data_IF_495935657100
#
_entry.id   IF_495935657100
#
_cell.length_a   1.000
_cell.length_b   1.000
_cell.length_c   1.000
_cell.angle_alpha   90.00
_cell.angle_beta   90.00
_cell.angle_gamma   90.00
#
_symmetry.space_group_name_H-M   'P 1'
#
loop_
_entity.id
_entity.type
_entity.pdbx_description
1 polymer ?
#
# COMPACT_ATOMS: atom_id res chain seq x y z
N UNK A 1 -1.65 11.75 37.34
CA UNK A 1 -1.03 10.41 36.28
C UNK A 1 0.06 10.90 36.73
N UNK A 2 0.58 9.39 37.26
CA UNK A 2 2.35 9.22 37.24
C UNK A 2 2.58 9.06 35.41
N UNK A 3 3.55 9.57 34.55
CA UNK A 3 3.76 8.61 33.23
C UNK A 3 4.65 7.69 33.71
N UNK A 4 4.61 6.56 33.24
CA UNK A 4 5.22 5.16 33.23
C UNK A 4 5.76 5.01 32.11
N UNK A 5 7.92 5.50 32.66
CA UNK A 5 8.44 5.92 31.51
C UNK A 5 9.25 4.45 31.38
N UNK A 6 8.08 3.87 30.43
CA UNK A 6 8.85 2.57 29.64
C UNK A 6 10.78 2.11 29.36
N UNK A 7 11.44 1.16 29.91
CA UNK A 7 12.71 1.11 29.51
C UNK A 7 12.84 1.10 27.51
N UNK A 8 13.73 1.22 27.30
CA UNK A 8 13.93 0.94 25.75
C UNK A 8 13.33 -0.54 25.31
N UNK A 9 13.74 -1.28 26.40
CA UNK A 9 13.88 -2.69 25.53
C UNK A 9 12.18 -3.28 26.08
N UNK A 10 11.72 -2.38 26.42
CA UNK A 10 10.07 -2.72 27.30
C UNK A 10 9.41 -1.57 26.03
N UNK A 11 9.37 -0.67 25.46
CA UNK A 11 9.06 -0.22 24.46
C UNK A 11 9.49 -0.86 23.28
N UNK A 12 10.54 -1.58 22.69
CA UNK A 12 10.44 -2.35 21.82
C UNK A 12 9.63 -3.31 21.54
N UNK A 13 9.45 -4.14 22.86
CA UNK A 13 8.68 -5.28 22.74
C UNK A 13 7.39 -4.64 22.71
N UNK A 14 7.16 -4.06 23.41
CA UNK A 14 5.46 -3.38 23.24
C UNK A 14 5.19 -2.96 21.76
N UNK A 15 6.09 -2.31 21.10
CA UNK A 15 6.14 -2.05 20.00
C UNK A 15 5.76 -3.14 18.70
N UNK A 16 7.12 -3.64 19.17
CA UNK A 16 7.16 -4.90 18.26
C UNK A 16 5.60 -6.03 18.43
N UNK A 17 5.45 -6.30 19.74
CA UNK A 17 3.83 -6.95 19.63
C UNK A 17 2.56 -5.95 19.03
N UNK A 18 2.43 -4.80 19.10
CA UNK A 18 1.36 -3.82 18.81
C UNK A 18 1.58 -4.41 17.10
N UNK A 19 2.82 -4.38 16.59
CA UNK A 19 2.56 -4.91 15.50
C UNK A 19 2.34 -5.64 15.17
N UNK A 20 2.65 -7.00 15.36
CA UNK A 20 2.51 -8.30 15.09
C UNK A 20 0.50 -8.48 15.55
N UNK A 21 -0.12 -7.58 16.31
CA UNK A 21 -0.88 -7.86 16.56
C UNK A 21 -2.27 -6.89 15.40
N UNK A 22 -1.42 -6.04 15.15
CA UNK A 22 -1.93 -5.29 14.02
C UNK A 22 -1.96 -6.31 12.79
N UNK A 23 -0.70 -6.91 12.58
CA UNK A 23 -0.89 -7.65 11.38
C UNK A 23 -1.78 -9.19 11.62
N UNK A 24 -2.11 -9.38 12.62
CA UNK A 24 -3.60 -10.56 12.96
C UNK A 24 -4.52 -9.74 12.39
N UNK A 25 -4.91 -8.34 12.91
CA UNK A 25 -5.76 -8.09 12.73
C UNK A 25 -6.12 -7.82 11.02
N UNK A 26 -4.80 -7.91 10.43
CA UNK A 26 -5.47 -8.02 9.12
C UNK A 26 -5.36 -9.15 8.26
N UNK A 27 -5.70 -10.30 8.62
CA UNK A 27 -5.45 -11.92 8.58
C UNK A 27 -6.44 -11.64 7.85
N UNK A 28 -8.38 -11.35 7.56
CA UNK A 28 -9.22 -11.50 7.20
C UNK A 28 -9.25 -10.32 5.81
N UNK A 29 -9.10 -9.38 5.60
CA UNK A 29 -8.33 -8.54 4.62
C UNK A 29 -7.37 -9.37 3.87
N UNK A 30 -6.56 -10.34 4.16
CA UNK A 30 -5.57 -10.66 3.16
C UNK A 30 -6.09 -11.74 2.76
N UNK A 31 -6.98 -12.56 2.87
CA UNK A 31 -7.23 -13.36 2.29
C UNK A 31 -8.31 -13.05 1.16
N UNK A 32 -9.08 -11.65 0.99
CA UNK A 32 -9.40 -11.19 -0.01
C UNK A 32 -9.21 -9.74 -0.92
N UNK A 33 -8.50 -10.60 -2.05
CA UNK A 33 -8.09 -9.38 -3.13
C UNK A 33 -8.95 -8.07 -3.52
N UNK A 34 -10.15 -8.04 -2.98
CA UNK A 34 -11.18 -7.12 -3.44
C UNK A 34 -11.02 -6.18 -2.25
N UNK A 35 -10.83 -7.08 -0.98
CA UNK A 35 -10.65 -5.99 0.16
C UNK A 35 -9.58 -5.27 0.08
N UNK A 36 -8.18 -6.28 0.00
CA UNK A 36 -6.69 -5.34 -0.61
C UNK A 36 -6.55 -4.72 -1.64
N UNK A 37 -7.26 -4.72 -2.44
CA UNK A 37 -7.23 -3.29 -3.45
C UNK A 37 -8.16 -2.53 -3.17
N UNK A 38 -9.30 -2.47 -2.82
CA UNK A 38 -10.08 -1.63 -1.71
C UNK A 38 -9.26 -0.47 -0.59
N UNK A 39 -8.62 -1.52 -0.15
CA UNK A 39 -7.88 -0.35 0.80
C UNK A 39 -6.86 0.38 0.43
N UNK A 40 -6.26 -0.36 -0.38
CA UNK A 40 -4.98 0.36 -1.32
C UNK A 40 -5.74 1.79 -2.21
N UNK A 41 -6.73 1.42 -2.49
CA UNK A 41 -7.15 2.29 -3.48
C UNK A 41 -7.89 4.05 -2.67
N UNK A 42 -8.37 3.30 -1.76
CA UNK A 42 -8.83 4.39 -0.14
C UNK A 42 -7.71 5.36 -0.18
N UNK A 43 -5.92 4.39 0.39
CA UNK A 43 -5.26 5.13 0.72
C UNK A 43 -4.50 6.10 -0.66
N UNK A 44 -4.68 5.33 -1.98
CA UNK A 44 -4.24 6.16 -3.10
C UNK A 44 -5.02 7.48 -3.54
N UNK A 45 -6.24 7.39 -2.84
CA UNK A 45 -6.91 8.84 -2.72
C UNK A 45 -6.83 9.86 -1.68
N UNK A 46 -5.69 9.53 -1.17
CA UNK A 46 -5.45 10.43 0.31
C UNK A 46 -4.04 10.84 -0.32
N UNK A 47 -3.55 12.27 0.08
CA UNK A 47 -2.58 12.97 -0.26
C UNK A 47 -1.26 12.69 0.78
N UNK A 48 -0.93 11.64 0.80
CA UNK A 48 -0.11 11.18 1.90
C UNK A 48 1.19 10.40 0.88
N UNK A 49 2.34 10.72 1.68
CA UNK A 49 3.55 9.50 1.12
C UNK A 49 2.70 8.33 0.99
N UNK A 50 2.14 7.47 1.63
CA UNK A 50 1.16 6.76 1.52
C UNK A 50 0.69 6.49 0.84
N UNK A 51 -0.42 7.21 -0.11
CA UNK A 51 -0.98 7.43 -0.77
C UNK A 51 -0.39 7.50 -2.00
N UNK A 52 0.71 8.29 -2.19
CA UNK A 52 1.94 8.28 -3.32
C UNK A 52 2.28 6.57 -3.75
N UNK A 53 2.91 5.96 -2.51
CA UNK A 53 3.35 4.97 -2.74
C UNK A 53 1.56 3.76 -3.22
N UNK A 54 1.11 3.90 -2.45
CA UNK A 54 0.15 2.85 -2.87
C UNK A 54 -0.71 2.92 -4.69
N UNK A 55 -0.78 4.44 -4.72
CA UNK A 55 -0.98 4.86 -6.48
C UNK A 55 0.26 4.31 -7.32
N UNK A 56 1.50 4.41 -7.04
CA UNK A 56 2.58 3.89 -7.81
C UNK A 56 2.43 2.24 -8.13
N UNK A 57 1.89 1.47 -6.50
CA UNK A 57 2.06 -0.11 -6.60
C UNK A 57 0.52 -0.34 -7.88
N UNK A 58 -0.84 0.55 -7.46
CA UNK A 58 -2.28 0.10 -7.94
C UNK A 58 -1.56 0.07 -9.94
N UNK A 59 -0.98 1.32 -10.20
CA UNK A 59 -0.83 2.33 -11.30
C UNK A 59 0.24 1.11 -12.15
N UNK A 60 1.06 0.59 -11.37
CA UNK A 60 1.89 -0.80 -11.98
C UNK A 60 1.16 -2.50 -11.98
N UNK A 61 0.28 -2.44 -11.40
CA UNK A 61 -0.62 -3.93 -12.08
C UNK A 61 -1.60 -3.59 -12.61
N UNK A 62 -2.03 -2.07 -12.89
CA UNK A 62 -2.88 -2.10 -13.98
C UNK A 62 -2.38 -1.62 -15.99
N UNK A 63 -0.97 -1.10 -15.79
CA UNK A 63 -0.34 -0.49 -16.17
C UNK A 63 1.11 -1.33 -16.89
N UNK A 64 0.85 -2.10 -17.69
CA UNK A 64 2.35 -3.25 -18.34
C UNK A 64 3.40 -1.84 -18.32
N UNK A 65 3.52 -0.95 -18.94
CA UNK A 65 4.83 -0.11 -18.96
C UNK A 65 5.01 0.79 -17.80
N UNK A 66 4.49 0.64 -16.51
CA UNK A 66 4.86 1.43 -15.41
C UNK A 66 5.38 0.29 -14.30
N UNK A 67 6.42 0.82 -13.93
CA UNK A 67 6.80 -0.36 -12.58
C UNK A 67 7.36 0.80 -11.72
N UNK A 68 6.63 -0.02 -10.66
CA UNK A 68 7.01 0.62 -9.26
C UNK A 68 8.06 0.18 -8.58
N UNK A 69 8.74 0.85 -8.17
CA UNK A 69 9.73 0.29 -7.22
C UNK A 69 9.38 0.15 -5.75
N UNK A 70 9.35 -1.41 -5.31
CA UNK A 70 9.18 -2.12 -4.42
C UNK A 70 9.31 -1.89 -2.84
N UNK A 71 10.81 -1.19 -3.33
CA UNK A 71 11.18 -0.88 -2.00
C UNK A 71 11.07 0.32 -1.56
N UNK A 72 10.54 1.26 -2.33
CA UNK A 72 9.44 2.86 -2.01
C UNK A 72 8.40 2.61 -1.76
N UNK A 73 7.79 1.68 -2.26
CA UNK A 73 6.17 1.56 -1.86
C UNK A 73 6.01 0.81 -0.24
N UNK A 74 7.07 -0.03 -0.40
CA UNK A 74 7.03 -1.00 0.96
C UNK A 74 7.36 -0.48 2.16
N UNK A 75 8.76 0.97 1.64
CA UNK A 75 8.89 1.69 2.94
C UNK A 75 8.05 3.08 3.45
N UNK A 76 7.04 2.99 2.73
CA UNK A 76 6.03 4.13 2.92
C UNK A 76 4.73 3.93 3.57
N UNK A 77 4.49 2.50 4.05
CA UNK A 77 3.26 1.88 4.08
C UNK A 77 3.31 1.93 5.54
N UNK A 78 2.10 1.84 6.43
CA UNK A 78 2.15 0.88 7.43
C UNK A 78 2.10 -0.43 7.60
N UNK A 79 1.58 -0.87 8.70
CA UNK A 79 1.28 -2.34 8.40
C UNK A 79 0.15 -2.73 7.87
N UNK A 80 -1.16 -2.13 7.86
CA UNK A 80 -2.58 -2.57 7.46
C UNK A 80 -1.90 -2.21 6.05
N UNK A 81 -1.54 -1.65 5.14
CA UNK A 81 -1.15 -1.06 3.59
C UNK A 81 -0.50 -2.07 3.24
N UNK A 82 0.72 -2.88 4.11
CA UNK A 82 1.49 -3.55 4.07
C UNK A 82 0.84 -4.83 3.59
N UNK A 83 0.07 -5.69 4.66
CA UNK A 83 -0.49 -6.33 4.84
C UNK A 83 -1.44 -6.34 3.32
N UNK A 84 -1.71 -5.43 3.13
CA UNK A 84 -2.98 -4.94 2.01
C UNK A 84 -2.21 -5.14 0.31
N UNK A 85 -0.79 -4.95 0.61
CA UNK A 85 -0.13 -5.35 -0.43
C UNK A 85 0.05 -6.70 -0.92
N UNK A 86 0.75 -7.15 0.20
CA UNK A 86 1.43 -8.68 0.13
C UNK A 86 -0.06 -9.74 -0.34
N UNK A 87 -1.16 -9.05 0.37
CA UNK A 87 -2.15 -9.90 -0.07
C UNK A 87 -2.68 -9.69 -1.08
N UNK A 88 -3.08 -8.19 -2.09
CA UNK A 88 -3.44 -8.16 -3.46
C UNK A 88 -2.18 -9.02 -4.45
N UNK A 89 -1.15 -8.98 -4.05
CA UNK A 89 0.11 -9.34 -4.50
C UNK A 89 0.25 -10.95 -4.54
N UNK A 90 0.04 -11.67 -3.18
CA UNK A 90 -0.17 -13.17 -3.29
C UNK A 90 -1.10 -13.70 -4.25
N UNK A 91 -2.52 -13.02 -4.64
CA UNK A 91 -3.74 -13.53 -5.40
C UNK A 91 -3.88 -13.02 -6.77
N UNK A 92 -3.03 -12.05 -7.24
CA UNK A 92 -2.75 -11.44 -8.68
C UNK A 92 -2.15 -12.86 -9.41
N UNK A 93 -0.77 -13.56 -9.20
CA UNK A 93 -0.44 -14.40 -9.96
C UNK A 93 0.82 -14.29 -10.87
N UNK A 94 1.21 -15.13 -11.73
CA UNK A 94 1.75 -13.77 -12.74
C UNK A 94 1.31 -12.80 -14.03
N UNK A 95 0.05 -12.38 -13.83
CA UNK A 95 -0.17 -11.80 -14.60
C UNK A 95 -0.93 -10.43 -14.20
N UNK A 96 -1.22 -8.94 -14.55
CA UNK A 96 -1.40 -7.92 -13.97
C UNK A 96 -3.23 -8.55 -14.38
N UNK A 97 -3.67 -8.41 -13.18
CA UNK A 97 -5.49 -8.21 -13.64
C UNK A 97 -6.14 -7.29 -12.36
N UNK A 98 -5.47 -6.06 -12.35
CA UNK A 98 -6.26 -4.68 -11.47
C UNK A 98 -7.28 -4.98 -11.61
N UNK A 99 -8.22 -4.80 -13.26
CA UNK A 99 -9.19 -4.46 -13.28
C UNK A 99 -10.39 -5.88 -12.83
N UNK A 100 -9.86 -6.73 -12.36
CA UNK A 100 -11.07 -8.02 -11.57
C UNK A 100 -11.21 -7.36 -10.39
N UNK A 101 -10.66 -6.34 -9.64
CA UNK A 101 -11.28 -5.44 -8.56
C UNK A 101 -11.10 -4.45 -8.72
N UNK A 102 -10.39 -3.18 -9.58
CA UNK A 102 -11.23 -2.07 -9.55
C UNK A 102 -11.52 -1.70 -10.66
N UNK A 103 -12.44 -0.40 -10.93
CA UNK A 103 -12.88 -0.15 -11.81
C UNK A 103 -12.34 0.67 -12.79
N UNK A 104 -12.32 1.26 -13.72
CA UNK A 104 -11.44 1.89 -15.01
C UNK A 104 -11.66 3.26 -13.94
N UNK A 105 -12.89 3.61 -13.20
CA UNK A 105 -12.79 5.18 -12.77
C UNK A 105 -12.32 5.14 -11.37
N UNK A 106 -12.14 4.19 -10.76
CA UNK A 106 -11.41 4.37 -9.63
C UNK A 106 -9.81 4.36 -9.64
N UNK A 107 -9.29 3.82 -11.17
CA UNK A 107 -8.09 4.12 -11.27
C UNK A 107 -7.81 5.32 -12.47
N UNK A 108 -8.80 6.28 -12.91
CA UNK A 108 -8.96 7.70 -13.64
C UNK A 108 -8.46 8.53 -12.45
N UNK A 109 -9.28 7.95 -11.11
CA UNK A 109 -9.32 9.14 -9.74
C UNK A 109 -7.64 8.99 -9.10
N UNK A 110 -7.32 7.96 -9.45
CA UNK A 110 -5.48 7.37 -8.80
C UNK A 110 -4.98 8.07 -9.94
N UNK A 111 -5.20 8.44 -11.27
CA UNK A 111 -4.32 9.20 -11.70
C UNK A 111 -4.28 10.61 -11.88
N UNK A 112 -5.81 10.95 -11.69
CA UNK A 112 -5.88 12.58 -11.62
C UNK A 112 -5.31 13.14 -10.36
N UNK A 113 -5.35 12.38 -9.22
CA UNK A 113 -4.64 12.57 -7.50
C UNK A 113 -3.09 12.79 -7.91
N UNK A 114 -2.55 11.35 -8.67
CA UNK A 114 -0.60 11.35 -8.56
C UNK A 114 -0.59 11.33 -9.71
N UNK A 115 -0.72 11.44 -10.86
CA UNK A 115 -0.21 11.28 -12.30
C UNK A 115 0.90 11.82 -12.40
N UNK A 116 0.74 13.29 -11.96
CA UNK A 116 1.89 13.92 -12.36
C UNK A 116 3.26 13.64 -11.76
N UNK A 117 2.41 13.36 -10.55
CA UNK A 117 4.02 12.42 -9.79
C UNK A 117 4.47 11.45 -10.25
N UNK A 118 3.88 10.32 -10.88
CA UNK A 118 4.48 9.12 -12.00
C UNK A 118 5.07 9.42 -13.39
N UNK A 119 4.12 10.37 -13.80
CA UNK A 119 4.75 10.82 -15.18
C UNK A 119 6.26 10.87 -14.78
N UNK A 120 7.21 11.19 -14.43
CA UNK A 120 8.60 11.33 -14.35
C UNK A 120 9.43 11.58 -15.45
N UNK A 121 9.72 13.29 -15.91
CA UNK A 121 10.65 13.74 -16.30
C UNK A 121 11.57 13.15 -17.38
N UNK A 122 10.92 12.75 -18.63
CA UNK A 122 12.29 11.80 -19.23
C UNK A 122 13.33 12.88 -19.97
N UNK A 123 13.45 14.23 -19.18
CA UNK A 123 14.60 15.46 -19.77
C UNK A 123 15.48 15.29 -19.22
N UNK A 124 16.10 14.12 -18.13
CA UNK A 124 17.27 14.11 -17.70
C UNK A 124 17.66 12.64 -17.61
N UNK A 125 18.55 12.35 -18.85
CA UNK A 125 18.79 10.93 -18.47
C UNK A 125 20.04 11.48 -20.05
#
# INVERSE_FOLDING_TARGET
MKTQTLTREEFIAQFIAKQEQERANCADMRKDPQACATVLWKLACGDTSGGRAASALLLSLWNNHFAANMRDVMGNLDIKHTEAVLGLLEHMGGGCWLERYLTQDQIVRVIDQWGEFHEVRRVRA
#
